data_IF_617166558719
#
_entry.id   IF_617166558719
#
_cell.length_a   1.000
_cell.length_b   1.000
_cell.length_c   1.000
_cell.angle_alpha   90.00
_cell.angle_beta   90.00
_cell.angle_gamma   90.00
#
_symmetry.space_group_name_H-M   'P 1'
#
loop_
_entity.id
_entity.type
_entity.pdbx_description
1 polymer ?
#
# COMPACT_ATOMS: atom_id res chain seq x y z
N UNK A 1 -14.00 0.49 -2.99
CA UNK A 1 -13.88 -0.32 -4.27
C UNK A 1 -14.28 -2.00 -3.92
N UNK A 2 -15.13 -2.40 -4.71
CA UNK A 2 -15.44 -3.50 -5.08
C UNK A 2 -14.54 -4.41 -6.01
N UNK A 3 -14.30 -5.78 -5.26
CA UNK A 3 -13.23 -6.73 -6.12
C UNK A 3 -14.46 -8.09 -6.13
N UNK A 4 -14.90 -8.28 -7.02
CA UNK A 4 -15.32 -9.45 -7.31
C UNK A 4 -14.23 -10.76 -8.33
N UNK A 5 -13.32 -11.53 -7.08
CA UNK A 5 -12.67 -12.64 -7.51
C UNK A 5 -13.48 -13.65 -6.82
N UNK A 6 -13.19 -15.12 -7.20
CA UNK A 6 -14.07 -15.76 -6.56
C UNK A 6 -13.31 -16.71 -5.37
N UNK A 7 -11.55 -16.62 -4.89
CA UNK A 7 -10.77 -16.35 -4.09
C UNK A 7 -10.31 -14.98 -3.19
N UNK A 8 -11.00 -14.60 -2.26
CA UNK A 8 -10.94 -13.61 -1.73
C UNK A 8 -11.35 -13.55 -0.30
N UNK A 9 -10.89 -12.59 0.41
CA UNK A 9 -11.83 -12.25 1.32
C UNK A 9 -11.25 -10.55 1.90
N UNK A 10 -12.28 -10.10 2.65
CA UNK A 10 -12.89 -8.63 2.57
C UNK A 10 -12.05 -8.45 3.86
N UNK A 11 -10.89 -7.63 4.05
CA UNK A 11 -10.84 -6.79 5.39
C UNK A 11 -11.36 -5.58 5.25
N UNK A 12 -11.93 -4.86 6.47
CA UNK A 12 -12.52 -3.61 6.36
C UNK A 12 -11.72 -2.99 7.79
N UNK A 13 -11.17 -1.51 7.49
CA UNK A 13 -10.49 -0.72 8.81
C UNK A 13 -12.20 -0.07 9.38
N UNK A 14 -11.41 -0.46 10.88
CA UNK A 14 -12.45 0.40 11.70
C UNK A 14 -11.72 1.51 12.63
N UNK A 15 -12.20 2.36 13.55
CA UNK A 15 -11.71 3.57 14.27
C UNK A 15 -10.28 2.72 15.05
N UNK A 16 -10.88 1.26 15.43
CA UNK A 16 -9.41 0.44 16.48
C UNK A 16 -8.64 -0.37 15.48
N UNK A 17 -8.87 -0.45 14.31
CA UNK A 17 -8.25 -1.39 13.38
C UNK A 17 -7.94 -0.61 12.31
N UNK A 18 -6.66 0.12 12.19
CA UNK A 18 -6.09 0.60 11.23
C UNK A 18 -6.00 -0.36 10.15
N UNK A 19 -5.30 0.16 8.99
CA UNK A 19 -4.45 -0.53 7.93
C UNK A 19 -3.81 -1.19 8.41
N UNK A 20 -2.68 -0.81 8.53
CA UNK A 20 -1.25 -1.33 8.78
C UNK A 20 -1.50 -2.66 9.94
N UNK A 21 -2.42 -2.80 11.01
CA UNK A 21 -2.77 -4.03 11.12
C UNK A 21 -3.73 -5.18 10.47
N UNK A 22 -4.22 -4.67 9.65
CA UNK A 22 -4.86 -5.39 8.53
C UNK A 22 -4.00 -5.79 7.64
N UNK A 23 -3.15 -5.36 7.04
CA UNK A 23 -2.18 -5.75 6.10
C UNK A 23 -1.33 -7.28 7.09
N UNK A 24 -0.45 -6.89 7.76
CA UNK A 24 0.27 -7.60 9.13
C UNK A 24 -0.90 -8.82 9.43
N UNK A 25 -2.46 -8.90 9.00
CA UNK A 25 -2.86 -10.09 9.85
C UNK A 25 -3.25 -10.70 8.26
N UNK A 26 -3.76 -9.90 7.01
CA UNK A 26 -3.44 -10.54 5.76
C UNK A 26 -2.32 -11.25 5.43
N UNK A 27 -1.29 -11.33 5.99
CA UNK A 27 0.12 -11.53 5.73
C UNK A 27 0.15 -13.25 6.09
N UNK A 28 -1.10 -13.19 6.89
CA UNK A 28 -1.49 -14.47 7.70
C UNK A 28 -2.23 -15.78 7.20
N UNK A 29 -3.23 -15.37 5.67
CA UNK A 29 -4.01 -16.08 5.26
C UNK A 29 -3.36 -16.50 4.28
N UNK A 30 -1.89 -16.63 3.87
CA UNK A 30 -1.04 -16.88 2.64
C UNK A 30 -1.80 -16.36 1.21
N UNK A 31 -1.92 -14.70 1.41
CA UNK A 31 -2.36 -14.27 0.25
C UNK A 31 -1.33 -14.43 -1.38
N UNK A 32 -1.67 -14.45 -2.42
CA UNK A 32 -1.05 -14.40 -3.49
C UNK A 32 -0.78 -12.91 -3.54
N UNK A 33 -2.06 -12.21 -3.68
CA UNK A 33 -1.61 -10.21 -3.81
C UNK A 33 -2.92 -10.05 -2.46
N UNK A 34 -2.18 -8.52 -2.13
CA UNK A 34 -3.35 -8.19 -1.68
C UNK A 34 -3.43 -6.83 -2.20
N UNK A 35 -4.59 -6.16 -1.69
CA UNK A 35 -4.87 -4.78 -2.63
C UNK A 35 -5.66 -4.06 -1.94
N UNK A 36 -4.85 -3.01 -1.38
CA UNK A 36 -5.00 -1.86 -0.36
C UNK A 36 -5.72 -0.59 -1.48
N UNK A 37 -7.05 -0.33 -0.42
CA UNK A 37 -8.10 0.46 -1.01
C UNK A 37 -7.29 1.86 -0.76
N UNK A 38 -7.31 2.87 0.23
CA UNK A 38 -6.62 4.10 0.09
C UNK A 38 -5.43 4.52 1.22
N UNK A 39 -4.46 4.51 0.65
CA UNK A 39 -3.19 4.66 1.56
C UNK A 39 -2.98 5.88 2.15
N UNK A 40 -3.10 6.37 3.30
CA UNK A 40 -3.08 7.67 3.64
C UNK A 40 -2.22 8.03 5.35
N UNK A 41 -1.49 7.05 5.59
CA UNK A 41 -0.79 7.06 6.74
C UNK A 41 0.56 6.38 6.28
N UNK A 42 1.76 6.82 7.58
CA UNK A 42 3.06 6.77 6.72
C UNK A 42 3.06 4.92 7.46
N UNK A 43 2.49 4.78 9.00
CA UNK A 43 2.19 2.67 8.82
C UNK A 43 2.29 1.96 8.08
N UNK A 44 0.80 2.75 7.02
CA UNK A 44 -0.19 1.82 6.14
C UNK A 44 1.21 1.67 5.06
N UNK A 45 1.92 3.19 4.83
CA UNK A 45 2.86 3.14 3.42
C UNK A 45 3.85 2.23 3.48
N UNK A 46 4.25 2.14 4.58
CA UNK A 46 5.55 1.14 5.25
C UNK A 46 4.85 -0.18 5.57
N UNK A 47 3.94 -0.77 5.74
CA UNK A 47 3.53 -2.48 5.89
C UNK A 47 3.53 -2.73 4.32
N UNK A 48 2.56 -2.07 3.47
CA UNK A 48 2.48 -2.42 1.86
C UNK A 48 3.62 -2.71 1.41
N UNK A 49 4.79 -1.52 1.84
CA UNK A 49 6.17 -1.71 0.95
C UNK A 49 6.73 -2.75 1.32
N UNK A 50 6.57 -3.48 2.43
CA UNK A 50 7.17 -4.66 3.28
C UNK A 50 6.55 -5.67 2.63
N UNK A 51 5.11 -5.47 2.99
CA UNK A 51 4.38 -6.41 2.42
C UNK A 51 4.97 -7.25 0.44
N UNK A 52 5.08 -6.12 -0.21
CA UNK A 52 5.32 -6.10 -1.62
C UNK A 52 6.85 -6.52 -2.06
N UNK A 53 7.67 -6.60 -1.06
CA UNK A 53 9.03 -6.56 -0.77
C UNK A 53 9.52 -7.96 -0.15
N UNK A 54 8.72 -8.93 0.38
CA UNK A 54 8.54 -9.76 1.23
C UNK A 54 7.92 -11.46 0.76
N UNK A 55 7.31 -10.84 -1.03
CA UNK A 55 6.81 -12.29 -1.93
C UNK A 55 5.42 -11.78 -2.25
N UNK A 56 4.83 -10.28 -2.10
CA UNK A 56 3.69 -10.13 -2.53
C UNK A 56 3.60 -9.20 -3.74
N UNK A 57 5.06 -9.19 -4.38
CA UNK A 57 4.76 -7.81 -5.35
C UNK A 57 3.81 -7.84 -6.30
N UNK A 58 2.97 -8.69 -6.58
CA UNK A 58 1.98 -8.44 -7.27
C UNK A 58 0.38 -7.53 -6.61
N UNK A 59 0.89 -7.28 -5.21
CA UNK A 59 0.00 -6.23 -4.57
C UNK A 59 0.02 -4.44 -5.27
N UNK A 60 -1.40 -3.91 -5.07
CA UNK A 60 -1.37 -2.94 -5.20
C UNK A 60 -2.15 -2.08 -4.25
N UNK A 61 -2.34 -0.76 -4.70
CA UNK A 61 -2.82 0.30 -3.57
C UNK A 61 -3.47 1.54 -4.18
N UNK A 62 -4.03 2.28 -3.62
CA UNK A 62 -4.20 3.59 -4.01
C UNK A 62 -3.93 4.58 -3.30
N UNK A 63 -3.16 5.93 -3.63
CA UNK A 63 -3.24 6.66 -2.56
C UNK A 63 -3.39 8.22 -3.94
N UNK A 64 -4.03 9.30 -2.92
CA UNK A 64 -4.46 10.77 -3.31
C UNK A 64 -3.37 11.40 -4.03
N UNK A 65 -2.98 11.69 -5.14
CA UNK A 65 -1.92 12.37 -5.58
C UNK A 65 -2.57 13.13 -6.74
N UNK A 66 -1.86 14.06 -7.34
CA UNK A 66 -2.06 14.94 -8.40
C UNK A 66 -1.42 14.87 -9.29
N UNK A 67 -0.32 13.84 -9.65
CA UNK A 67 0.41 12.97 -10.54
C UNK A 67 1.22 11.59 -9.99
N UNK A 68 1.37 10.92 -11.22
CA UNK A 68 2.34 10.18 -11.08
C UNK A 68 3.50 10.07 -10.49
N UNK A 69 4.41 11.18 -10.26
CA UNK A 69 5.43 11.58 -9.49
C UNK A 69 5.45 12.24 -8.33
N UNK A 70 4.40 12.63 -8.31
CA UNK A 70 4.13 13.25 -6.54
C UNK A 70 3.05 12.31 -5.84
N UNK A 71 2.74 10.99 -6.32
CA UNK A 71 2.27 9.68 -5.68
C UNK A 71 3.30 9.78 -5.33
N UNK A 72 4.62 9.71 -5.53
CA UNK A 72 6.00 9.12 -5.59
C UNK A 72 6.49 9.80 -4.23
N UNK A 73 6.27 11.32 -4.48
CA UNK A 73 6.75 11.90 -3.00
C UNK A 73 5.85 12.02 -2.24
N UNK A 74 4.93 12.13 -2.19
CA UNK A 74 3.66 11.72 -1.01
C UNK A 74 4.06 9.81 -0.18
N UNK A 75 4.39 9.10 -1.11
CA UNK A 75 4.53 7.88 -0.50
C UNK A 75 6.00 7.96 0.30
N UNK A 76 6.88 8.77 -0.28
CA UNK A 76 8.45 9.11 0.47
C UNK A 76 7.78 10.13 1.77
N UNK A 77 7.21 10.95 1.36
CA UNK A 77 6.61 12.00 3.08
C UNK A 77 6.27 10.90 3.84
N UNK A 78 5.21 10.16 3.58
CA UNK A 78 4.57 9.18 4.49
C UNK A 78 5.18 8.14 5.08
N UNK A 79 6.15 7.59 4.33
CA UNK A 79 7.38 6.54 5.08
C UNK A 79 8.48 7.66 5.79
N UNK A 80 8.85 8.48 5.16
CA UNK A 80 9.98 9.62 5.93
C UNK A 80 9.32 9.56 7.63
N UNK A 81 8.04 10.17 8.04
CA UNK A 81 7.35 9.54 9.25
C UNK A 81 7.62 8.63 9.97
N UNK A 82 8.21 7.47 9.59
CA UNK A 82 8.28 6.60 10.59
C UNK A 82 9.44 6.09 10.08
N UNK A 83 10.41 5.80 9.15
CA UNK A 83 12.04 5.21 8.70
C UNK A 83 12.25 6.52 7.66
N UNK A 84 12.90 7.92 7.90
CA UNK A 84 13.63 8.66 7.12
C UNK A 84 14.68 7.57 6.14
N UNK A 85 15.61 7.03 6.83
CA UNK A 85 16.65 6.93 5.79
C UNK A 85 16.79 5.33 4.87
N UNK A 86 15.10 4.85 5.04
CA UNK A 86 15.02 3.47 4.59
C UNK A 86 14.01 3.69 3.00
N UNK A 87 13.25 5.09 3.27
CA UNK A 87 12.08 5.38 2.94
C UNK A 87 12.06 5.13 1.16
N UNK A 88 13.16 5.62 0.47
CA UNK A 88 13.64 5.59 -0.85
C UNK A 88 13.90 4.24 -1.55
N UNK A 89 14.68 4.07 -0.68
CA UNK A 89 14.92 2.53 -1.00
C UNK A 89 13.73 1.50 -1.10
N UNK A 90 12.67 1.69 -0.12
CA UNK A 90 11.90 0.42 0.12
C UNK A 90 11.29 1.07 -1.18
N UNK A 91 10.75 2.14 -1.37
CA UNK A 91 9.98 2.32 -2.45
C UNK A 91 10.07 1.96 -3.95
N UNK A 92 11.55 1.87 -4.03
CA UNK A 92 12.05 1.69 -5.45
C UNK A 92 12.32 0.25 -5.07
N UNK A 93 12.54 -0.42 -4.59
CA UNK A 93 12.36 -1.83 -4.64
C UNK A 93 11.02 -2.20 -4.88
N UNK A 94 10.04 -1.73 -4.30
CA UNK A 94 8.69 -2.04 -4.19
C UNK A 94 7.80 -1.84 -5.15
N UNK A 95 7.60 -0.63 -5.73
CA UNK A 95 6.73 -0.01 -6.66
C UNK A 95 7.50 -0.08 -8.21
N UNK A 96 6.75 -0.90 -8.81
CA UNK A 96 7.32 -1.15 -10.10
C UNK A 96 6.60 -0.51 -11.12
N UNK A 97 5.29 0.00 -10.85
CA UNK A 97 4.46 0.80 -11.65
C UNK A 97 3.99 1.74 -11.22
N UNK A 98 3.39 3.46 -11.18
CA UNK A 98 2.97 4.30 -10.91
C UNK A 98 1.75 4.29 -12.10
N UNK A 99 0.44 4.40 -11.99
CA UNK A 99 -1.01 5.01 -12.86
C UNK A 99 -1.21 6.70 -11.97
N UNK A 100 -1.50 6.93 -12.66
CA UNK A 100 -1.99 8.37 -12.26
C UNK A 100 -3.38 8.75 -13.57
N UNK A 101 -4.30 8.59 -12.67
CA UNK A 101 -5.56 9.09 -13.34
C UNK A 101 -5.65 10.13 -12.84
N UNK A 102 -5.93 11.42 -13.83
CA UNK A 102 -6.66 12.76 -13.55
C UNK A 102 -8.12 12.80 -13.91
N UNK A 103 -9.10 12.73 -12.89
CA UNK A 103 -10.31 12.82 -12.95
C UNK A 103 -10.35 14.40 -13.72
N UNK A 104 -11.43 14.21 -14.68
CA UNK A 104 -12.13 15.30 -15.32
C UNK A 104 -13.40 15.01 -14.53
#
# INVERSE_FOLDING_TARGET
>A
MAIEAPDHVRFLTSPQIGMQRLVQHALRYRPDRIVLGEVRSGDAALEMLFACNTGHSGSFGTSHATSALDALGRLEDLCSTICPPAARRAIATAIGCVVSSSGQ
#
